data_IF_322071856480
#
_entry.id   IF_322071856480
#
_cell.length_a   1.000
_cell.length_b   1.000
_cell.length_c   1.000
_cell.angle_alpha   90.00
_cell.angle_beta   90.00
_cell.angle_gamma   90.00
#
_symmetry.space_group_name_H-M   'P 1'
#
loop_
_entity.id
_entity.type
_entity.pdbx_description
1 polymer ?
#
# COMPACT_ATOMS: atom_id res chain seq x y z
N UNK A 1 12.45 -16.99 22.00
CA UNK A 1 12.11 -15.83 22.07
C UNK A 1 12.57 -14.84 21.21
N UNK A 2 13.55 -14.87 20.82
CA UNK A 2 14.54 -14.03 19.28
C UNK A 2 13.87 -13.60 18.41
N UNK A 3 12.88 -14.73 17.96
CA UNK A 3 12.03 -14.62 16.56
C UNK A 3 10.65 -13.92 16.62
N UNK A 4 10.25 -14.26 17.84
CA UNK A 4 9.07 -13.36 18.21
C UNK A 4 9.20 -12.10 17.92
N UNK A 5 10.47 -11.65 18.56
CA UNK A 5 10.89 -10.04 18.21
C UNK A 5 10.94 -9.37 16.74
N UNK A 6 11.15 -10.13 16.23
CA UNK A 6 12.28 -9.58 14.94
C UNK A 6 10.29 -10.22 13.96
N UNK A 7 9.40 -11.15 14.32
CA UNK A 7 8.21 -10.98 13.38
C UNK A 7 7.35 -9.89 13.93
N UNK A 8 7.85 -9.48 15.10
CA UNK A 8 6.70 -8.23 15.99
C UNK A 8 7.25 -6.90 14.93
N UNK A 9 8.45 -6.77 14.77
CA UNK A 9 9.35 -5.82 14.03
C UNK A 9 8.62 -5.72 12.53
N UNK A 10 8.67 -6.94 11.81
CA UNK A 10 8.28 -6.86 10.98
C UNK A 10 6.98 -6.59 10.23
N UNK A 11 5.88 -7.40 11.47
CA UNK A 11 4.52 -6.72 11.33
C UNK A 11 4.36 -5.09 11.63
N UNK A 12 4.96 -4.20 12.55
CA UNK A 12 5.20 -3.11 12.42
C UNK A 12 5.64 -1.82 11.56
N UNK A 13 6.45 -2.72 10.96
CA UNK A 13 7.51 -2.33 9.95
C UNK A 13 6.19 -1.79 8.43
N UNK A 14 4.88 -3.38 8.33
CA UNK A 14 3.95 -3.41 7.42
C UNK A 14 3.00 -2.60 7.27
N UNK A 15 2.88 -2.47 8.85
CA UNK A 15 2.04 -1.51 9.37
C UNK A 15 2.17 0.08 9.15
N UNK A 16 3.19 0.34 9.37
CA UNK A 16 3.63 1.64 8.72
C UNK A 16 3.56 1.81 7.66
N UNK A 17 3.82 0.90 6.42
CA UNK A 17 3.30 1.00 5.50
C UNK A 17 2.17 1.12 4.87
N UNK A 18 1.49 0.41 5.17
CA UNK A 18 -0.20 0.69 5.19
C UNK A 18 -0.89 1.57 5.68
N UNK A 19 -0.53 2.43 6.86
CA UNK A 19 -0.76 3.58 7.18
C UNK A 19 -0.35 4.23 6.12
N UNK A 20 0.88 4.78 5.72
CA UNK A 20 1.33 5.33 4.65
C UNK A 20 0.60 5.41 3.58
N UNK A 21 0.27 4.71 3.19
CA UNK A 21 -0.59 3.98 1.90
C UNK A 21 -2.04 4.82 1.69
N UNK A 22 -2.69 4.52 3.26
CA UNK A 22 -4.46 5.44 3.62
C UNK A 22 -3.96 6.68 3.43
N UNK A 23 -3.28 7.78 4.36
CA UNK A 23 -3.13 8.57 4.18
C UNK A 23 -2.65 9.57 2.91
N UNK A 24 -2.19 8.54 2.29
CA UNK A 24 -1.72 9.42 0.59
C UNK A 24 -3.30 9.30 0.07
N UNK A 25 -4.05 8.25 0.32
CA UNK A 25 -5.04 8.54 -0.36
C UNK A 25 -6.52 9.05 0.24
N UNK A 26 -6.29 9.29 1.28
CA UNK A 26 -7.22 10.07 2.14
C UNK A 26 -6.99 11.68 1.52
N UNK A 27 -5.69 11.98 0.96
CA UNK A 27 -5.33 13.41 0.39
C UNK A 27 -5.64 13.44 -1.41
N UNK A 28 -6.18 12.36 -1.94
CA UNK A 28 -6.14 12.09 -2.98
C UNK A 28 -7.42 11.57 -3.23
N UNK A 29 -8.50 12.52 -3.51
CA UNK A 29 -9.43 11.88 -3.37
C UNK A 29 -9.99 11.08 -4.88
N UNK A 30 -9.15 11.40 -5.85
CA UNK A 30 -9.78 10.74 -7.14
C UNK A 30 -8.65 9.44 -7.49
N UNK A 31 -7.71 9.04 -6.40
CA UNK A 31 -7.26 8.06 -6.53
C UNK A 31 -5.50 8.38 -6.69
N UNK A 32 -5.17 7.34 -6.72
CA UNK A 32 -3.48 7.03 -7.19
C UNK A 32 -3.54 5.69 -8.02
N UNK A 33 -2.73 5.63 -9.05
CA UNK A 33 -2.35 3.97 -9.77
C UNK A 33 -1.52 3.63 -8.64
N UNK A 34 -1.07 2.15 -8.97
CA UNK A 34 0.19 1.44 -8.39
C UNK A 34 1.13 2.16 -8.47
N UNK A 35 2.31 2.56 -9.19
CA UNK A 35 3.12 3.18 -9.65
C UNK A 35 3.70 4.72 -9.13
N UNK A 36 2.12 5.30 -9.00
CA UNK A 36 2.21 6.25 -8.33
C UNK A 36 2.65 6.40 -6.84
N UNK A 37 1.40 5.60 -6.67
CA UNK A 37 1.55 5.08 -4.83
C UNK A 37 3.03 4.45 -4.83
N UNK A 38 3.60 3.78 -5.31
CA UNK A 38 5.05 3.08 -4.95
C UNK A 38 6.10 4.44 -5.12
N UNK A 39 6.12 5.48 -6.30
CA UNK A 39 7.03 6.55 -6.19
C UNK A 39 6.72 7.51 -5.27
N UNK A 40 5.95 8.03 -5.07
CA UNK A 40 5.60 8.64 -3.68
C UNK A 40 6.50 7.97 -2.32
N UNK A 41 5.56 7.10 -2.22
CA UNK A 41 6.09 6.48 -0.75
C UNK A 41 7.67 5.62 -0.77
N UNK A 42 8.62 6.06 -1.82
CA UNK A 42 9.63 4.80 -2.18
C UNK A 42 9.51 3.26 -2.05
N UNK A 43 8.36 2.83 -2.63
CA UNK A 43 8.31 1.67 -2.40
C UNK A 43 8.58 0.97 -3.47
N UNK A 44 9.32 1.55 -4.92
CA UNK A 44 10.08 0.47 -5.36
C UNK A 44 11.02 0.15 -5.41
N UNK A 45 11.23 -1.54 -5.60
CA UNK A 45 12.87 -1.94 -6.08
C UNK A 45 13.79 -1.61 -7.03
N UNK A 46 14.68 -2.25 -7.02
CA UNK A 46 15.60 -1.72 -7.29
C UNK A 46 15.94 -3.10 -8.42
N UNK A 47 14.72 -3.89 -9.44
CA UNK A 47 14.29 -4.73 -9.77
C UNK A 47 14.12 -4.67 -10.99
N UNK A 48 13.61 -5.77 -12.28
CA UNK A 48 13.45 -5.49 -13.53
C UNK A 48 11.84 -4.74 -13.78
N UNK A 49 11.39 -4.04 -14.31
CA UNK A 49 10.69 -3.37 -14.62
C UNK A 49 9.30 -3.76 -14.03
N UNK A 50 9.04 -5.37 -14.15
CA UNK A 50 7.69 -5.71 -14.15
C UNK A 50 7.33 -6.01 -12.65
N UNK A 51 8.72 -5.96 -11.59
CA UNK A 51 8.41 -6.02 -10.60
C UNK A 51 8.99 -4.92 -9.73
N UNK A 52 9.07 -3.75 -10.49
CA UNK A 52 9.75 -2.30 -9.76
C UNK A 52 8.75 -2.24 -8.81
N UNK A 53 7.16 -2.75 -8.20
CA UNK A 53 6.38 -1.97 -8.28
C UNK A 53 6.00 -2.68 -6.65
N UNK A 54 6.57 -3.64 -6.77
CA UNK A 54 5.92 -5.48 -6.18
C UNK A 54 5.82 -5.27 -4.51
N UNK A 55 6.30 -4.37 -3.99
CA UNK A 55 5.73 -4.15 -2.95
C UNK A 55 4.78 -3.20 -2.68
N UNK A 56 4.77 -2.50 -3.31
CA UNK A 56 3.31 -1.56 -3.68
C UNK A 56 2.27 -2.08 -3.69
N UNK A 57 2.14 -2.98 -4.78
CA UNK A 57 1.18 -4.03 -5.30
C UNK A 57 0.87 -4.79 -4.04
N UNK A 58 2.03 -5.61 -3.20
CA UNK A 58 1.37 -6.36 -2.31
C UNK A 58 0.66 -6.14 -1.20
N UNK A 59 0.93 -4.57 -0.68
CA UNK A 59 0.14 -4.44 0.47
C UNK A 59 -0.82 -3.33 -0.22
N UNK A 60 -1.11 -3.20 -1.56
CA UNK A 60 -2.47 -2.49 -1.86
C UNK A 60 -3.58 -3.70 -1.92
N UNK A 61 -3.03 -5.22 -2.78
CA UNK A 61 -3.89 -5.65 -3.04
C UNK A 61 -4.15 -6.43 -0.75
N UNK A 62 -3.36 -6.27 0.12
CA UNK A 62 -3.57 -6.58 1.61
C UNK A 62 -4.69 -5.57 1.68
N UNK A 63 -4.77 -4.61 1.76
CA UNK A 63 -5.37 -3.41 1.78
C UNK A 63 -6.63 -3.08 1.14
N UNK A 64 -7.13 -3.66 0.17
CA UNK A 64 -7.97 -3.82 -0.76
C UNK A 64 -8.91 -4.75 -0.14
N UNK A 65 -8.22 -5.95 -0.10
CA UNK A 65 -9.03 -7.16 0.26
C UNK A 65 -9.40 -7.51 2.47
N UNK A 66 -9.15 -6.57 3.13
CA UNK A 66 -8.90 -6.22 3.90
C UNK A 66 -10.35 -4.48 3.94
N UNK A 67 -10.38 -4.46 3.06
CA UNK A 67 -11.50 -3.24 3.02
C UNK A 67 -11.08 -1.98 3.07
N UNK A 68 -9.43 -1.90 3.72
CA UNK A 68 -9.15 -0.65 3.80
C UNK A 68 -9.20 0.50 3.16
N UNK A 69 -8.98 0.28 1.78
CA UNK A 69 -8.92 0.89 0.16
C UNK A 69 -9.71 -0.10 -0.72
N UNK A 70 -10.23 0.77 -1.65
CA UNK A 70 -10.95 0.74 -2.45
C UNK A 70 -9.83 0.37 -4.11
N UNK A 71 -10.50 -0.61 -4.94
CA UNK A 71 -9.73 -0.30 -6.07
C UNK A 71 -11.41 0.23 -7.05
N UNK A 72 -10.74 1.07 -7.71
CA UNK A 72 -11.69 1.76 -8.81
C UNK A 72 -11.65 1.28 -10.33
N UNK A 73 -12.12 0.16 -10.79
CA UNK A 73 -12.00 -0.53 -11.98
C UNK A 73 -11.84 0.77 -13.33
N UNK A 74 -12.85 1.94 -13.50
CA UNK A 74 -12.77 2.39 -14.01
C UNK A 74 -11.69 3.51 -14.52
N UNK A 75 -11.30 4.21 -13.38
CA UNK A 75 -10.39 4.74 -13.40
C UNK A 75 -8.57 4.27 -13.11
N UNK A 76 -9.04 2.86 -13.00
CA UNK A 76 -7.80 2.05 -12.55
C UNK A 76 -6.82 2.63 -11.78
N UNK A 77 -7.41 3.42 -10.59
CA UNK A 77 -6.67 3.81 -9.21
C UNK A 77 -7.48 3.15 -7.91
N UNK A 78 -6.24 3.47 -6.77
CA UNK A 78 -6.93 3.11 -5.39
C UNK A 78 -7.64 4.38 -4.60
N UNK A 79 -8.11 3.91 -4.53
CA UNK A 79 -9.18 5.53 -3.64
C UNK A 79 -9.17 4.88 -2.03
N UNK A 80 -9.36 5.62 -0.92
CA UNK A 80 -9.53 5.39 0.56
C UNK A 80 -10.82 4.82 0.63
N UNK A 81 -11.09 4.27 1.22
CA UNK A 81 -12.37 4.22 1.95
C UNK A 81 -13.11 4.05 2.95
N UNK A 82 -13.86 5.66 2.91
CA UNK A 82 -13.81 6.62 4.02
C UNK A 82 -14.91 5.43 5.06
N UNK A 83 -15.40 4.61 4.80
CA UNK A 83 -16.32 3.42 5.81
C UNK A 83 -15.18 2.72 7.35
N UNK A 84 -13.29 3.05 6.80
CA UNK A 84 -13.12 2.27 7.62
C UNK A 84 -11.43 3.19 8.04
N UNK A 85 -11.70 4.67 7.34
CA UNK A 85 -10.58 5.83 7.91
C UNK A 85 -10.58 6.24 9.13
#
# INVERSE_FOLDING_TARGET
>A
MNDLDHREQAQLGLKYIEDSVVNLLTRHPKGLSAPAIAEVLGLSAELAPKHRDMIASGVLELLVRSGRILWNEASRTYVDNPDKS
#
